data_IF_018559889712
#
_entry.id   IF_018559889712
#
_cell.length_a   1.000
_cell.length_b   1.000
_cell.length_c   1.000
_cell.angle_alpha   90.00
_cell.angle_beta   90.00
_cell.angle_gamma   90.00
#
_symmetry.space_group_name_H-M   'P 1'
#
loop_
_entity.id
_entity.type
_entity.pdbx_description
1 polymer ?
#
# COMPACT_ATOMS: atom_id res chain seq x y z
N UNK A 1 -9.10 30.81 -15.60
CA UNK A 1 -8.53 30.38 -17.40
C UNK A 1 -7.87 28.61 -17.28
N UNK A 2 -9.08 28.07 -17.55
CA UNK A 2 -8.77 26.53 -17.91
C UNK A 2 -7.43 26.31 -18.55
N UNK A 3 -6.77 25.57 -18.16
CA UNK A 3 -5.64 25.24 -18.31
C UNK A 3 -5.55 23.77 -18.66
N UNK A 4 -6.04 23.16 -19.06
CA UNK A 4 -6.05 21.65 -19.84
C UNK A 4 -4.69 21.00 -18.53
N UNK A 5 -5.66 20.41 -17.68
CA UNK A 5 -4.47 19.31 -17.58
C UNK A 5 -5.29 17.94 -18.16
N UNK A 6 -4.17 17.87 -18.69
CA UNK A 6 -3.48 16.66 -19.82
C UNK A 6 -3.39 15.45 -18.36
N UNK A 7 -3.92 14.46 -18.69
CA UNK A 7 -4.05 13.33 -18.10
C UNK A 7 -2.93 12.94 -16.73
N UNK A 8 -1.66 13.51 -16.87
CA UNK A 8 -0.88 13.67 -15.99
C UNK A 8 -0.78 14.34 -15.00
N UNK A 9 -1.89 13.59 -14.00
CA UNK A 9 -1.81 14.31 -12.64
C UNK A 9 -1.17 14.36 -11.22
N UNK A 10 0.14 13.90 -11.66
CA UNK A 10 1.48 14.28 -11.01
C UNK A 10 1.97 15.79 -11.09
N UNK A 11 1.56 16.44 -12.08
CA UNK A 11 1.68 18.12 -12.55
C UNK A 11 0.65 18.89 -11.75
N UNK A 12 -0.95 18.81 -12.04
CA UNK A 12 -1.54 19.52 -11.40
C UNK A 12 -2.33 18.97 -10.29
N UNK A 13 -2.50 20.16 -9.94
CA UNK A 13 -3.26 19.93 -8.05
C UNK A 13 -4.46 19.43 -8.00
N UNK A 14 -4.82 18.84 -9.01
CA UNK A 14 -6.47 19.12 -9.46
C UNK A 14 -7.12 17.39 -8.64
N UNK A 15 -7.82 16.96 -8.12
CA UNK A 15 -8.40 15.77 -7.42
C UNK A 15 -8.37 14.97 -8.11
N UNK A 16 -7.41 14.22 -8.61
CA UNK A 16 -7.42 12.75 -9.86
C UNK A 16 -8.14 12.19 -9.10
N UNK A 17 -9.05 10.95 -9.76
CA UNK A 17 -8.96 9.51 -9.13
C UNK A 17 -7.95 8.69 -9.39
N UNK A 18 -6.67 8.77 -10.03
CA UNK A 18 -5.60 8.02 -9.84
C UNK A 18 -5.12 8.10 -8.42
N UNK A 19 -5.15 9.18 -7.72
CA UNK A 19 -4.77 9.53 -6.55
C UNK A 19 -5.53 8.82 -5.19
N UNK A 20 -6.19 8.44 -5.70
CA UNK A 20 -7.14 7.28 -4.54
C UNK A 20 -6.38 5.66 -4.43
N UNK A 21 -5.35 5.76 -3.59
CA UNK A 21 -4.90 4.89 -2.84
C UNK A 21 -6.07 3.52 -2.37
N UNK A 22 -5.81 2.85 -3.39
CA UNK A 22 -6.49 1.52 -3.07
C UNK A 22 -6.10 1.04 -2.14
N UNK A 23 -6.78 1.02 -0.82
CA UNK A 23 -6.34 0.40 0.27
C UNK A 23 -6.51 -1.37 0.36
N UNK A 24 -5.11 -1.97 0.03
CA UNK A 24 -4.80 -2.95 0.17
C UNK A 24 -5.10 -3.84 1.27
N UNK A 25 -5.89 -3.55 2.58
CA UNK A 25 -6.00 -3.70 3.49
C UNK A 25 -7.77 -4.37 3.51
N UNK A 26 -7.91 -5.56 3.38
CA UNK A 26 -8.97 -6.70 3.58
C UNK A 26 -9.75 -6.48 4.48
N UNK A 27 -11.16 -6.23 4.72
CA UNK A 27 -11.92 -6.30 6.42
C UNK A 27 -11.63 -7.47 6.89
N UNK A 28 -11.00 -7.43 7.93
CA UNK A 28 -10.75 -8.61 8.97
C UNK A 28 -12.38 -10.09 9.26
N UNK A 29 -11.94 -11.43 8.99
CA UNK A 29 -13.19 -11.93 9.51
C UNK A 29 -13.92 -11.23 10.61
N UNK A 30 -15.19 -11.26 10.85
CA UNK A 30 -15.91 -11.23 12.31
C UNK A 30 -14.98 -11.56 13.16
N UNK A 31 -15.37 -10.74 14.29
CA UNK A 31 -14.85 -10.94 15.44
C UNK A 31 -13.33 -11.02 15.84
N UNK A 32 -12.81 -11.07 14.60
CA UNK A 32 -11.58 -11.04 14.23
C UNK A 32 -11.15 -9.53 14.70
N UNK A 33 -9.30 -9.27 15.66
CA UNK A 33 -9.56 -8.06 16.25
C UNK A 33 -8.07 -8.02 15.77
N UNK A 34 -7.30 -7.01 14.57
CA UNK A 34 -5.96 -7.10 14.28
C UNK A 34 -5.58 -5.43 15.46
N UNK A 35 -4.58 -5.95 16.26
CA UNK A 35 -3.40 -5.43 17.14
C UNK A 35 -2.65 -4.40 16.80
N UNK A 36 -1.77 -4.82 15.89
CA UNK A 36 -0.63 -4.55 15.33
C UNK A 36 -0.29 -4.82 13.41
N UNK A 37 0.22 -4.11 13.06
CA UNK A 37 0.34 -4.33 10.95
C UNK A 37 1.56 -3.76 11.17
N UNK A 38 2.47 -4.73 10.68
CA UNK A 38 4.00 -4.45 10.10
C UNK A 38 3.94 -4.51 9.20
N UNK A 39 5.09 -3.68 8.30
CA UNK A 39 4.91 -3.22 7.23
C UNK A 39 6.56 -3.96 6.92
N UNK A 40 6.44 -5.11 6.14
CA UNK A 40 8.23 -5.45 5.26
C UNK A 40 8.59 -5.23 4.25
N UNK A 41 9.10 -3.97 4.25
CA UNK A 41 9.85 -3.14 2.97
C UNK A 41 11.38 -2.98 2.65
N UNK A 42 11.76 -3.40 1.28
CA UNK A 42 12.93 -3.15 1.17
C UNK A 42 13.41 -1.81 0.01
N UNK A 43 13.90 -1.69 -0.74
CA UNK A 43 14.41 -0.63 -1.91
C UNK A 43 15.03 -1.66 -3.01
N UNK A 44 15.24 -2.37 -2.68
CA UNK A 44 16.04 -3.48 -3.54
C UNK A 44 15.09 -4.96 -3.83
N UNK A 45 15.41 -5.29 -4.77
CA UNK A 45 14.79 -6.52 -5.12
C UNK A 45 15.69 -8.03 -4.82
N UNK A 46 15.18 -9.06 -4.73
CA UNK A 46 16.27 -10.45 -3.79
C UNK A 46 16.74 -10.48 -2.84
N UNK A 47 16.12 -9.48 -1.93
CA UNK A 47 17.05 -9.65 -0.85
C UNK A 47 16.05 -10.42 0.42
N UNK A 48 14.94 -11.26 -0.03
CA UNK A 48 14.37 -12.02 0.75
C UNK A 48 13.21 -11.67 1.75
N UNK A 49 12.72 -10.37 1.18
CA UNK A 49 11.30 -9.66 1.95
C UNK A 49 10.04 -10.62 2.27
N UNK A 50 10.24 -11.45 0.79
CA UNK A 50 9.22 -12.52 1.66
C UNK A 50 9.15 -13.82 1.99
N UNK A 51 10.55 -14.64 2.50
CA UNK A 51 10.78 -15.19 3.29
C UNK A 51 11.20 -14.97 4.60
N UNK A 52 11.48 -14.02 5.14
CA UNK A 52 11.28 -12.93 6.53
C UNK A 52 10.03 -12.67 6.76
N UNK A 53 9.53 -12.37 5.96
CA UNK A 53 8.00 -12.53 6.51
C UNK A 53 7.08 -14.00 6.76
N UNK A 54 7.50 -14.63 6.12
CA UNK A 54 6.73 -15.92 6.51
C UNK A 54 7.57 -16.57 7.73
N UNK A 55 8.82 -16.47 7.97
CA UNK A 55 9.51 -16.61 9.34
C UNK A 55 9.00 -15.84 10.64
N UNK A 56 8.75 -14.56 10.98
CA UNK A 56 8.14 -13.71 11.38
C UNK A 56 6.58 -14.33 11.99
N UNK A 57 6.01 -14.83 10.42
CA UNK A 57 4.52 -15.05 10.75
C UNK A 57 4.58 -16.76 12.11
N UNK A 58 5.35 -17.07 11.57
CA UNK A 58 5.45 -18.70 12.51
C UNK A 58 6.43 -18.44 13.49
N UNK A 59 6.95 -17.30 13.91
CA UNK A 59 7.84 -16.92 15.17
C UNK A 59 6.45 -16.23 16.13
N UNK A 60 5.84 -15.32 15.58
CA UNK A 60 4.94 -13.98 16.28
C UNK A 60 3.70 -14.47 16.69
#
# INVERSE_FOLDING_TARGET
MSSDCTHECSACSENCSERTAESFLKSPREGAHIGKVIAVISGKGGVGKSLVTGLMAAEL
#
